data_IF_311124661668
#
_entry.id   IF_311124661668
#
_cell.length_a   1.000
_cell.length_b   1.000
_cell.length_c   1.000
_cell.angle_alpha   90.00
_cell.angle_beta   90.00
_cell.angle_gamma   90.00
#
_symmetry.space_group_name_H-M   'P 1'
#
loop_
_entity.id
_entity.type
_entity.pdbx_description
1 polymer ?
#
# COMPACT_ATOMS: atom_id res chain seq x y z
N UNK A 1 32.90 -4.74 -16.59
CA UNK A 1 31.60 -3.28 -16.27
C UNK A 1 30.33 -3.97 -16.08
N UNK A 2 29.91 -2.50 -14.67
CA UNK A 2 28.86 -2.52 -14.78
C UNK A 2 29.14 -1.53 -13.33
N UNK A 3 28.33 -0.94 -13.72
CA UNK A 3 28.28 0.56 -12.30
C UNK A 3 27.91 0.17 -11.49
N UNK A 4 28.68 0.45 -10.26
CA UNK A 4 27.49 1.01 -8.29
C UNK A 4 26.88 2.33 -9.04
N UNK A 5 25.63 2.24 -8.80
CA UNK A 5 25.30 3.50 -8.55
C UNK A 5 25.46 4.81 -7.21
N UNK A 6 25.71 5.74 -7.71
CA UNK A 6 25.78 6.82 -6.74
C UNK A 6 25.09 6.89 -5.75
N UNK A 7 25.02 6.47 -4.34
CA UNK A 7 24.17 6.68 -3.59
C UNK A 7 24.21 8.24 -2.78
N UNK A 8 23.47 8.99 -2.76
CA UNK A 8 23.45 10.69 -2.58
C UNK A 8 23.90 10.37 -0.93
N UNK A 9 24.21 11.40 -1.20
CA UNK A 9 24.84 12.25 0.66
C UNK A 9 23.56 13.01 0.34
N UNK A 10 22.91 12.82 1.85
CA UNK A 10 22.10 13.52 2.47
C UNK A 10 22.58 14.18 3.87
N UNK A 11 23.09 15.52 3.33
CA UNK A 11 24.01 16.61 4.54
C UNK A 11 22.90 16.51 5.52
N UNK A 12 23.41 16.19 6.53
CA UNK A 12 22.68 16.48 7.97
C UNK A 12 22.76 17.77 8.50
N UNK A 13 21.55 18.92 7.40
CA UNK A 13 21.36 20.67 7.87
C UNK A 13 21.03 20.17 9.18
N UNK A 14 21.97 21.02 10.49
CA UNK A 14 21.48 21.72 11.59
C UNK A 14 20.38 22.63 12.44
N UNK A 15 20.14 23.39 10.92
CA UNK A 15 19.26 24.26 10.87
C UNK A 15 17.60 24.07 10.85
N UNK A 16 17.44 23.12 10.55
CA UNK A 16 16.60 22.09 10.83
C UNK A 16 15.82 22.41 12.13
N UNK A 17 15.69 22.89 12.98
CA UNK A 17 15.30 23.14 14.20
C UNK A 17 13.91 23.46 14.62
N UNK A 18 13.19 23.14 14.89
CA UNK A 18 12.03 23.67 15.63
C UNK A 18 10.95 24.02 14.74
N UNK A 19 10.90 23.89 13.65
CA UNK A 19 9.75 24.53 12.21
C UNK A 19 8.70 23.57 11.98
N UNK A 20 9.01 22.76 11.26
CA UNK A 20 8.27 22.00 10.75
C UNK A 20 6.91 21.02 11.16
N UNK A 21 6.49 21.31 12.23
CA UNK A 21 5.11 20.72 13.06
C UNK A 21 4.36 21.04 12.86
N UNK A 22 4.00 22.12 12.26
CA UNK A 22 2.42 23.18 12.68
C UNK A 22 2.00 22.80 10.59
N UNK A 23 2.17 22.08 10.29
CA UNK A 23 1.71 22.08 8.14
C UNK A 23 1.55 20.66 7.86
N UNK A 24 0.92 20.00 9.28
CA UNK A 24 0.38 18.72 8.73
C UNK A 24 -1.21 18.89 9.59
N UNK A 25 -1.69 19.82 8.92
CA UNK A 25 -3.41 20.05 8.94
C UNK A 25 -3.60 18.53 8.03
N UNK A 26 -5.04 17.78 9.14
CA UNK A 26 -5.96 16.97 8.43
C UNK A 26 -6.72 17.38 7.59
N UNK A 27 -6.36 16.96 5.90
CA UNK A 27 -7.17 17.13 4.85
C UNK A 27 -8.64 16.75 5.54
N UNK A 28 -9.53 17.21 4.82
CA UNK A 28 -10.75 17.14 5.15
C UNK A 28 -11.26 16.26 3.97
N UNK A 29 -11.86 14.59 4.37
CA UNK A 29 -12.85 13.47 3.69
C UNK A 29 -13.53 14.32 2.37
N UNK A 30 -13.15 13.93 1.63
CA UNK A 30 -13.81 14.34 0.30
C UNK A 30 -15.22 13.51 0.54
N UNK A 31 -16.25 14.57 -0.43
CA UNK A 31 -17.61 13.93 0.20
C UNK A 31 -18.04 12.71 -0.30
N UNK A 32 -18.83 11.70 0.83
CA UNK A 32 -19.44 10.31 0.84
C UNK A 32 -20.63 11.03 0.43
N UNK A 33 -21.41 10.85 -1.10
CA UNK A 33 -22.35 10.75 -1.69
C UNK A 33 -23.04 9.27 -0.97
N UNK A 34 -24.36 9.88 0.11
CA UNK A 34 -25.03 9.05 0.72
C UNK A 34 -26.74 9.15 -0.31
N UNK A 35 -27.45 7.81 -0.73
CA UNK A 35 -28.49 7.73 -1.76
C UNK A 35 -29.47 7.83 -0.99
N UNK A 36 -30.29 8.93 -0.45
CA UNK A 36 -31.62 9.22 -0.20
C UNK A 36 -32.24 10.52 -0.77
N UNK A 37 -33.50 10.31 -1.04
CA UNK A 37 -34.49 11.10 -1.94
C UNK A 37 -35.03 12.38 -0.77
N UNK A 38 -34.60 13.44 -1.92
CA UNK A 38 -35.99 14.37 -1.32
C UNK A 38 -36.45 15.09 -2.18
N UNK A 39 -37.70 15.97 -2.45
CA UNK A 39 -38.19 17.10 -3.17
C UNK A 39 -38.58 18.24 -2.78
N UNK A 40 -39.05 18.96 -3.43
CA UNK A 40 -39.74 20.23 -3.16
C UNK A 40 -38.42 21.15 -2.51
N UNK A 41 -38.26 22.52 -3.44
CA UNK A 41 -39.27 23.94 -3.67
C UNK A 41 -39.53 25.14 -2.48
N UNK A 42 -39.28 26.14 -3.14
CA UNK A 42 -39.83 27.21 -2.46
C UNK A 42 -39.20 27.86 -1.31
N UNK A 43 -38.30 29.13 -1.05
CA UNK A 43 -38.85 30.22 -1.43
C UNK A 43 -38.09 31.45 -0.39
N UNK A 44 -37.99 33.22 -0.58
CA UNK A 44 -37.35 33.57 -1.65
C UNK A 44 -37.11 35.03 -1.39
N UNK A 45 -36.01 35.50 -1.94
CA UNK A 45 -35.19 37.14 -1.56
C UNK A 45 -34.12 37.54 -2.42
N UNK A 46 -34.79 37.99 -3.64
CA UNK A 46 -34.88 39.57 -4.09
C UNK A 46 -33.69 40.43 -3.98
N UNK A 47 -33.30 40.53 -5.24
CA UNK A 47 -33.28 42.04 -6.00
C UNK A 47 -33.28 41.59 -7.62
N UNK A 48 -34.39 42.47 -7.76
CA UNK A 48 -34.15 42.96 -9.58
C UNK A 48 -33.64 44.52 -9.76
N UNK A 49 -34.12 44.73 -10.98
CA UNK A 49 -35.30 44.89 -12.01
C UNK A 49 -35.14 44.84 -13.45
N UNK A 50 -35.83 43.58 -14.33
CA UNK A 50 -37.03 44.28 -15.07
C UNK A 50 -37.31 44.78 -16.44
N UNK A 51 -37.88 43.91 -17.02
CA UNK A 51 -38.11 44.33 -18.82
C UNK A 51 -39.19 43.64 -18.72
N UNK A 52 -39.87 43.69 -19.41
CA UNK A 52 -41.48 42.82 -20.09
C UNK A 52 -41.64 41.50 -20.38
N UNK A 53 -42.09 40.82 -19.68
CA UNK A 53 -42.63 39.15 -20.60
C UNK A 53 -43.75 39.40 -21.26
N UNK A 54 -44.29 39.53 -22.49
CA UNK A 54 -45.89 39.03 -22.92
C UNK A 54 -46.03 37.63 -23.20
N UNK A 55 -46.89 36.86 -22.51
CA UNK A 55 -47.16 35.47 -23.09
C UNK A 55 -47.75 35.92 -24.44
N UNK A 56 -47.51 35.57 -25.85
CA UNK A 56 -48.14 35.06 -26.61
C UNK A 56 -48.25 33.52 -27.29
N UNK A 57 -48.74 32.39 -27.08
CA UNK A 57 -48.99 30.97 -27.57
C UNK A 57 -49.04 30.65 -29.17
N UNK A 58 -47.36 31.08 -29.65
CA UNK A 58 -47.44 30.87 -31.38
C UNK A 58 -47.31 29.43 -31.68
N UNK A 59 -48.22 28.62 -31.20
CA UNK A 59 -48.84 26.96 -32.20
C UNK A 59 -47.86 27.53 -33.70
N UNK A 60 -46.25 27.46 -33.83
CA UNK A 60 -45.69 27.62 -35.13
C UNK A 60 -46.22 26.06 -35.90
N UNK A 61 -47.01 25.10 -36.16
CA UNK A 61 -46.98 24.52 -37.15
C UNK A 61 -46.57 24.74 -38.79
N UNK A 62 -44.86 24.45 -38.47
CA UNK A 62 -44.11 24.48 -39.94
C UNK A 62 -44.42 23.10 -40.88
N UNK A 63 -45.70 22.99 -41.21
CA UNK A 63 -46.08 22.14 -42.41
C UNK A 63 -45.64 22.88 -43.23
N UNK A 64 -44.60 22.44 -43.98
CA UNK A 64 -43.98 22.44 -45.46
C UNK A 64 -45.03 22.03 -45.67
N UNK A 65 -46.06 22.75 -46.73
CA UNK A 65 -46.82 22.21 -47.92
C UNK A 65 -45.73 22.63 -48.95
N UNK A 66 -45.22 22.44 -49.37
CA UNK A 66 -44.59 22.40 -50.45
C UNK A 66 -45.68 20.94 -52.05
N UNK A 67 -46.89 22.21 -51.87
CA UNK A 67 -47.50 21.53 -53.27
C UNK A 67 -46.86 21.94 -54.71
N UNK A 68 -47.80 20.77 -55.46
CA UNK A 68 -47.26 20.56 -56.87
C UNK A 68 -46.25 20.13 -57.68
N UNK A 69 -45.61 18.80 -57.95
CA UNK A 69 -45.41 18.54 -59.10
C UNK A 69 -45.70 17.22 -59.14
N UNK A 70 -46.55 16.13 -59.70
CA UNK A 70 -47.08 14.99 -59.99
C UNK A 70 -45.93 14.54 -61.15
N UNK A 71 -44.76 14.60 -60.64
CA UNK A 71 -43.59 13.16 -61.33
C UNK A 71 -43.81 12.16 -60.47
N UNK A 72 -44.64 11.48 -60.80
CA UNK A 72 -44.63 9.90 -60.50
C UNK A 72 -43.79 8.85 -60.29
N UNK A 73 -43.23 8.53 -58.64
CA UNK A 73 -43.57 7.08 -58.46
C UNK A 73 -42.04 6.62 -58.38
N UNK A 74 -40.60 6.96 -58.59
CA UNK A 74 -39.26 6.84 -58.83
C UNK A 74 -38.57 7.35 -58.02
N UNK A 75 -38.53 8.71 -57.66
CA UNK A 75 -37.39 9.42 -56.71
C UNK A 75 -37.57 9.25 -55.05
N UNK A 76 -38.99 9.64 -55.34
CA UNK A 76 -40.09 9.60 -53.69
C UNK A 76 -39.54 8.65 -52.70
N UNK A 77 -39.75 7.18 -53.41
CA UNK A 77 -39.50 6.09 -53.01
C UNK A 77 -37.99 5.91 -52.22
N UNK A 78 -37.14 6.10 -52.94
CA UNK A 78 -35.70 6.14 -53.07
C UNK A 78 -35.03 6.75 -52.01
N UNK A 79 -35.98 7.72 -52.04
CA UNK A 79 -35.07 8.85 -50.79
C UNK A 79 -36.20 8.01 -49.34
N UNK A 80 -37.10 7.81 -49.24
CA UNK A 80 -37.88 6.90 -48.08
C UNK A 80 -36.75 5.54 -47.88
N UNK A 81 -36.75 5.09 -48.91
CA UNK A 81 -35.56 3.78 -48.85
C UNK A 81 -34.31 4.05 -48.33
N UNK A 82 -33.31 5.22 -48.58
CA UNK A 82 -32.17 5.70 -48.37
C UNK A 82 -32.11 6.18 -47.00
N UNK A 83 -33.67 6.68 -46.60
CA UNK A 83 -33.96 6.82 -45.02
C UNK A 83 -34.03 5.85 -44.12
N UNK A 84 -34.78 5.04 -44.72
CA UNK A 84 -34.91 3.61 -43.81
C UNK A 84 -33.39 2.61 -43.86
N UNK A 85 -32.69 2.39 -44.85
CA UNK A 85 -31.20 2.21 -44.96
C UNK A 85 -30.38 2.56 -43.42
N UNK A 86 -30.11 3.80 -44.08
CA UNK A 86 -29.24 4.69 -42.66
C UNK A 86 -29.96 4.55 -41.55
N UNK A 87 -31.38 4.47 -41.37
CA UNK A 87 -31.43 3.95 -40.04
C UNK A 87 -31.36 2.80 -39.54
N UNK A 88 -31.25 1.64 -40.15
CA UNK A 88 -31.03 0.43 -40.48
C UNK A 88 -29.74 0.11 -39.53
N UNK A 89 -28.42 0.42 -40.83
CA UNK A 89 -27.38 0.34 -40.49
C UNK A 89 -26.58 1.58 -39.00
N UNK A 90 -27.68 2.60 -38.44
CA UNK A 90 -26.99 3.05 -37.26
C UNK A 90 -27.69 2.10 -36.42
N UNK A 91 -29.03 1.65 -36.13
CA UNK A 91 -29.42 0.64 -35.37
C UNK A 91 -28.52 -0.38 -35.17
N UNK A 92 -28.22 -0.61 -36.15
CA UNK A 92 -26.78 -2.29 -36.24
C UNK A 92 -25.63 -1.92 -35.85
N UNK A 93 -25.40 -0.65 -35.84
CA UNK A 93 -24.05 -0.13 -35.29
C UNK A 93 -24.13 -0.07 -33.67
N UNK A 94 -25.38 0.54 -33.17
CA UNK A 94 -25.65 0.41 -31.89
C UNK A 94 -25.69 -1.09 -31.38
N UNK A 95 -26.59 -2.21 -31.73
CA UNK A 95 -26.19 -3.09 -31.41
C UNK A 95 -25.17 -4.18 -30.97
N UNK A 96 -23.99 -3.92 -33.03
CA UNK A 96 -22.83 -4.21 -32.13
C UNK A 96 -21.97 -3.59 -31.30
N UNK A 97 -22.16 -2.44 -31.00
CA UNK A 97 -21.07 -1.80 -29.56
C UNK A 97 -21.91 -2.50 -28.56
N UNK A 98 -23.09 -2.62 -28.50
CA UNK A 98 -23.79 -3.16 -27.63
C UNK A 98 -23.64 -4.49 -27.18
N UNK A 99 -22.95 -5.26 -28.07
CA UNK A 99 -22.57 -6.76 -28.06
C UNK A 99 -21.29 -6.69 -27.60
N UNK A 100 -20.19 -6.07 -28.21
CA UNK A 100 -18.97 -6.06 -27.64
C UNK A 100 -19.02 -5.51 -26.20
N UNK A 101 -19.68 -4.89 -25.95
CA UNK A 101 -19.64 -4.38 -24.48
C UNK A 101 -20.18 -5.52 -23.75
N UNK A 102 -20.99 -6.35 -23.94
CA UNK A 102 -21.27 -7.57 -22.83
C UNK A 102 -20.16 -8.30 -23.23
N UNK A 103 -19.16 -9.08 -24.35
CA UNK A 103 -18.23 -9.59 -24.72
C UNK A 103 -17.11 -9.49 -23.84
N UNK A 104 -17.09 -7.82 -23.87
CA UNK A 104 -15.74 -7.34 -22.55
C UNK A 104 -16.48 -7.75 -21.25
N UNK A 105 -17.38 -7.46 -20.54
CA UNK A 105 -17.98 -7.46 -19.19
C UNK A 105 -17.38 -9.28 -18.80
N UNK A 106 -17.96 -9.94 -20.01
CA UNK A 106 -17.66 -11.19 -19.76
C UNK A 106 -15.93 -11.83 -19.41
N UNK A 107 -15.40 -11.17 -20.21
CA UNK A 107 -13.53 -11.00 -19.97
C UNK A 107 -13.12 -10.31 -18.49
N UNK A 108 -14.11 -9.25 -17.96
CA UNK A 108 -13.54 -8.86 -16.69
C UNK A 108 -13.95 -9.29 -15.65
N UNK A 109 -14.94 -9.69 -15.64
CA UNK A 109 -15.74 -10.33 -14.53
C UNK A 109 -15.29 -12.01 -14.44
N UNK A 110 -14.72 -12.09 -13.52
CA UNK A 110 -14.21 -13.49 -13.04
C UNK A 110 -15.09 -14.93 -13.30
N UNK A 111 -16.25 -14.59 -12.84
CA UNK A 111 -17.74 -15.38 -12.16
C UNK A 111 -18.44 -15.42 -13.76
N UNK A 112 -17.98 -14.62 -14.84
CA UNK A 112 -18.12 -15.28 -16.23
C UNK A 112 -17.46 -15.99 -17.01
N UNK A 113 -16.16 -16.11 -16.64
CA UNK A 113 -15.50 -16.93 -17.73
C UNK A 113 -15.36 -17.96 -17.16
N UNK A 114 -15.70 -18.24 -15.60
CA UNK A 114 -15.39 -19.79 -15.27
C UNK A 114 -16.66 -20.87 -15.55
N UNK A 115 -17.84 -20.16 -16.37
CA UNK A 115 -19.26 -20.74 -16.76
C UNK A 115 -18.84 -21.25 -18.01
N UNK A 116 -18.28 -20.66 -18.61
CA UNK A 116 -17.66 -20.75 -20.40
C UNK A 116 -16.66 -21.74 -20.74
N UNK A 117 -15.71 -22.45 -19.22
CA UNK A 117 -14.79 -23.53 -19.64
C UNK A 117 -15.57 -25.20 -19.81
N UNK A 118 -16.30 -25.19 -18.65
CA UNK A 118 -16.93 -26.43 -19.01
C UNK A 118 -18.26 -26.52 -19.99
N UNK A 119 -18.92 -25.72 -20.22
CA UNK A 119 -20.47 -25.68 -20.86
C UNK A 119 -20.36 -25.28 -21.91
N UNK A 120 -20.58 -25.45 -23.25
CA UNK A 120 -20.70 -24.71 -24.72
C UNK A 120 -22.01 -23.39 -24.50
N UNK A 121 -22.52 -23.57 -23.85
CA UNK A 121 -23.78 -22.34 -23.54
C UNK A 121 -22.94 -21.03 -23.00
N UNK A 122 -23.37 -19.79 -24.04
CA UNK A 122 -23.43 -18.80 -24.06
C UNK A 122 -23.95 -18.26 -22.80
N UNK A 123 -23.66 -17.37 -21.89
CA UNK A 123 -24.56 -16.86 -21.09
C UNK A 123 -25.72 -15.80 -21.20
N UNK A 124 -26.60 -15.87 -20.52
CA UNK A 124 -27.39 -14.85 -20.96
C UNK A 124 -27.29 -13.58 -20.42
N UNK A 125 -27.87 -12.74 -21.25
CA UNK A 125 -27.55 -10.91 -20.68
C UNK A 125 -28.03 -10.73 -19.70
N UNK A 126 -28.89 -11.21 -19.49
CA UNK A 126 -29.34 -11.32 -17.52
C UNK A 126 -28.67 -11.52 -16.53
N UNK A 127 -27.71 -12.69 -16.86
CA UNK A 127 -26.59 -13.32 -15.63
C UNK A 127 -25.58 -12.52 -16.18
N UNK A 128 -25.04 -12.02 -17.04
CA UNK A 128 -23.85 -11.60 -17.40
C UNK A 128 -23.81 -9.90 -16.21
N UNK A 129 -25.00 -9.56 -16.92
CA UNK A 129 -25.30 -8.10 -16.00
C UNK A 129 -25.55 -8.20 -14.41
N UNK A 130 -26.23 -9.19 -13.93
CA UNK A 130 -26.11 -10.13 -12.43
C UNK A 130 -25.13 -10.08 -11.71
N UNK A 131 -23.80 -10.69 -12.33
CA UNK A 131 -22.56 -11.22 -12.08
C UNK A 131 -21.90 -10.21 -12.44
N UNK A 132 -22.36 -9.22 -12.78
CA UNK A 132 -21.17 -7.92 -12.78
C UNK A 132 -21.83 -7.02 -11.77
N UNK A 133 -23.11 -6.84 -11.30
CA UNK A 133 -23.29 -5.78 -10.44
C UNK A 133 -22.81 -6.30 -9.12
N UNK A 134 -22.98 -7.69 -8.61
CA UNK A 134 -22.33 -8.48 -7.48
C UNK A 134 -20.76 -8.69 -7.79
N UNK A 135 -19.77 -8.48 -8.64
CA UNK A 135 -18.51 -8.05 -8.58
C UNK A 135 -18.12 -6.56 -8.54
N UNK A 136 -19.20 -5.65 -9.04
CA UNK A 136 -18.85 -4.36 -8.96
C UNK A 136 -18.91 -3.97 -7.26
N UNK A 137 -20.01 -4.69 -6.91
CA UNK A 137 -20.27 -4.87 -4.82
C UNK A 137 -18.76 -5.27 -4.36
N UNK A 138 -18.77 -6.66 -4.82
CA UNK A 138 -17.38 -6.87 -4.63
C UNK A 138 -16.18 -6.08 -4.26
N UNK A 139 -15.81 -5.61 -5.44
CA UNK A 139 -14.55 -4.84 -5.60
C UNK A 139 -14.85 -3.48 -4.73
N UNK A 140 -15.92 -3.08 -4.49
CA UNK A 140 -16.03 -1.80 -3.85
C UNK A 140 -16.00 -1.77 -2.29
N UNK A 141 -16.54 -3.62 -2.14
CA UNK A 141 -16.19 -3.87 -0.20
C UNK A 141 -14.76 -4.17 -0.29
N UNK A 142 -14.08 -4.56 -1.59
CA UNK A 142 -12.33 -5.08 -1.04
C UNK A 142 -11.66 -3.67 -1.02
N UNK A 143 -11.80 -2.45 -1.44
CA UNK A 143 -11.29 -1.06 -1.67
C UNK A 143 -11.16 -0.51 -0.36
N UNK A 144 -12.69 -0.66 -0.02
CA UNK A 144 -13.21 -0.28 1.23
C UNK A 144 -12.30 -1.02 2.76
N UNK A 145 -11.96 -2.29 2.68
CA UNK A 145 -11.28 -2.72 3.46
C UNK A 145 -10.11 -1.84 3.08
N UNK A 146 -8.92 -2.59 2.27
CA UNK A 146 -7.88 -2.13 2.15
C UNK A 146 -7.96 -0.58 2.36
N UNK A 147 -8.28 0.39 2.15
CA UNK A 147 -8.53 1.31 2.51
C UNK A 147 -8.72 1.64 4.27
N UNK A 148 -9.56 0.90 4.75
CA UNK A 148 -9.34 0.53 6.60
C UNK A 148 -7.92 0.14 7.18
N UNK A 149 -7.72 -0.85 6.37
CA UNK A 149 -6.27 -1.17 6.51
C UNK A 149 -4.87 -0.36 6.64
N UNK A 150 -4.86 -0.03 5.16
CA UNK A 150 -4.07 1.68 5.14
C UNK A 150 -4.29 2.89 5.74
N UNK A 151 -5.36 2.87 6.53
CA UNK A 151 -5.73 3.83 7.27
C UNK A 151 -4.97 3.58 9.01
N UNK A 152 -5.42 2.40 9.42
CA UNK A 152 -4.63 1.98 10.07
C UNK A 152 -3.40 1.93 10.42
N UNK A 153 -2.57 1.43 9.19
CA UNK A 153 -0.84 1.29 9.58
C UNK A 153 -0.22 2.55 9.20
N UNK A 154 -1.06 3.44 8.49
CA UNK A 154 -0.56 5.02 8.58
C UNK A 154 -0.90 5.55 10.31
N UNK A 155 -1.81 5.69 11.33
CA UNK A 155 -1.80 6.12 12.39
C UNK A 155 -1.07 5.31 13.68
N UNK A 156 -0.71 3.06 13.01
CA UNK A 156 0.31 2.92 14.38
C UNK A 156 1.92 3.74 13.13
N UNK A 157 1.96 3.73 12.26
CA UNK A 157 3.17 4.41 11.74
C UNK A 157 3.34 6.03 12.61
N UNK A 158 2.66 6.43 12.57
CA UNK A 158 2.66 8.29 13.38
C UNK A 158 2.79 7.69 14.92
N UNK A 159 1.71 6.98 15.47
CA UNK A 159 2.27 6.57 16.97
C UNK A 159 3.76 6.27 17.12
N UNK A 160 4.10 5.27 16.28
CA UNK A 160 5.69 4.37 16.47
C UNK A 160 6.68 5.64 16.54
N UNK A 161 6.25 6.46 15.80
CA UNK A 161 7.41 7.33 15.38
C UNK A 161 7.13 8.68 16.63
N UNK A 162 5.81 8.91 17.18
CA UNK A 162 5.79 9.71 18.39
C UNK A 162 6.60 8.90 19.13
N UNK A 163 6.71 7.21 19.69
CA UNK A 163 7.28 6.70 20.89
C UNK A 163 8.75 6.93 20.36
N UNK A 164 9.47 6.53 19.16
CA UNK A 164 10.89 6.73 19.08
C UNK A 164 11.24 8.15 19.17
N UNK A 165 10.68 9.28 19.16
CA UNK A 165 11.04 10.83 19.73
C UNK A 165 10.97 10.77 20.42
N UNK A 166 9.84 10.03 21.57
CA UNK A 166 10.33 10.13 22.96
C UNK A 166 11.15 9.53 23.92
N UNK A 167 11.90 8.12 23.43
CA UNK A 167 12.89 7.27 23.26
C UNK A 167 14.52 7.57 23.42
N UNK A 168 14.13 8.97 22.11
CA UNK A 168 15.56 9.31 21.55
C UNK A 168 15.29 10.77 22.50
N UNK A 169 14.49 11.14 22.94
CA UNK A 169 14.79 12.51 23.71
C UNK A 169 14.99 11.59 24.92
N UNK A 170 14.70 10.76 25.77
CA UNK A 170 14.64 10.09 27.19
C UNK A 170 16.43 9.81 27.27
N UNK A 171 16.91 9.08 25.68
CA UNK A 171 17.94 8.55 25.84
C UNK A 171 19.29 9.81 26.01
N UNK A 172 18.68 11.02 24.76
CA UNK A 172 19.84 11.96 25.12
C UNK A 172 19.74 13.08 26.11
N UNK A 173 18.66 12.69 27.10
CA UNK A 173 18.35 13.57 28.60
C UNK A 173 19.34 12.91 29.37
N UNK A 174 19.14 11.42 29.30
CA UNK A 174 20.34 10.39 30.11
C UNK A 174 21.57 10.53 29.94
N UNK A 175 21.81 10.93 28.85
CA UNK A 175 23.52 11.05 28.30
C UNK A 175 24.01 12.68 28.66
N UNK A 176 23.11 13.54 28.98
CA UNK A 176 23.13 14.83 29.27
C UNK A 176 23.46 14.95 30.91
N UNK A 177 23.09 14.23 31.66
CA UNK A 177 23.13 14.06 33.05
C UNK A 177 25.01 13.55 33.46
N UNK A 178 25.56 14.32 33.90
CA UNK A 178 26.95 14.13 34.56
C UNK A 178 27.41 13.53 35.70
N UNK A 179 27.02 12.26 35.60
CA UNK A 179 27.27 11.22 36.56
C UNK A 179 26.91 9.89 36.20
N UNK A 180 26.67 9.75 35.55
CA UNK A 180 26.06 8.11 35.09
C UNK A 180 26.95 7.39 33.63
N UNK A 181 28.09 8.63 33.71
CA UNK A 181 29.37 7.73 32.47
C UNK A 181 30.04 6.31 33.06
N UNK A 182 30.06 6.19 34.28
CA UNK A 182 30.99 5.73 35.14
C UNK A 182 30.22 4.03 35.13
N UNK A 183 29.20 3.73 34.53
CA UNK A 183 28.40 2.74 34.46
C UNK A 183 28.52 2.06 33.17
N UNK A 184 28.80 3.00 32.22
CA UNK A 184 28.44 2.15 31.26
C UNK A 184 29.66 2.14 30.48
N UNK A 185 30.26 0.64 30.17
CA UNK A 185 30.57 -0.56 29.47
C UNK A 185 31.24 0.25 28.67
N UNK A 186 31.79 0.66 27.68
CA UNK A 186 31.67 0.44 26.30
C UNK A 186 31.59 -0.35 25.27
N UNK A 187 31.09 0.13 24.13
CA UNK A 187 30.84 -1.17 23.62
C UNK A 187 31.62 -2.06 22.54
N UNK A 188 33.29 -1.37 22.73
CA UNK A 188 34.29 -2.16 22.18
C UNK A 188 34.54 -3.07 23.41
N UNK A 189 34.21 -2.82 24.94
CA UNK A 189 34.73 -3.53 26.02
C UNK A 189 33.77 -4.89 25.94
N UNK A 190 32.54 -4.58 25.16
CA UNK A 190 31.52 -5.73 25.46
C UNK A 190 31.54 -6.73 24.40
N UNK A 191 32.53 -6.10 22.89
CA UNK A 191 32.83 -6.39 21.61
C UNK A 191 33.91 -7.16 22.25
N UNK A 192 35.03 -6.90 22.82
CA UNK A 192 36.60 -7.60 23.38
C UNK A 192 35.58 -8.68 23.70
N UNK A 193 35.18 -8.58 25.16
CA UNK A 193 34.32 -10.04 26.20
C UNK A 193 33.89 -10.63 25.01
N UNK A 194 32.87 -10.22 24.64
CA UNK A 194 31.90 -11.59 24.02
C UNK A 194 32.80 -12.40 22.78
N UNK A 195 34.04 -11.25 21.83
CA UNK A 195 34.69 -12.40 21.02
C UNK A 195 35.50 -13.69 21.72
N UNK A 196 36.62 -13.17 23.26
CA UNK A 196 36.89 -13.89 23.78
C UNK A 196 35.98 -14.82 24.88
N UNK A 197 35.50 -15.07 24.52
CA UNK A 197 33.90 -16.12 24.98
C UNK A 197 33.74 -16.87 23.98
N UNK A 198 33.51 -16.40 22.74
CA UNK A 198 33.56 -17.04 21.47
C UNK A 198 34.40 -17.66 21.39
N UNK A 199 35.64 -16.88 20.78
CA UNK A 199 37.18 -17.66 20.77
C UNK A 199 37.63 -19.26 21.77
N UNK A 200 36.80 -19.10 22.78
CA UNK A 200 37.60 -20.06 23.81
C UNK A 200 36.49 -21.07 23.88
N UNK A 201 34.72 -21.16 23.40
CA UNK A 201 34.12 -21.81 23.03
C UNK A 201 34.29 -22.75 21.71
N UNK A 202 35.02 -21.91 20.68
CA UNK A 202 35.50 -22.41 19.40
C UNK A 202 36.60 -23.17 19.52
N UNK A 203 37.54 -22.78 20.49
CA UNK A 203 38.84 -23.62 20.70
C UNK A 203 38.51 -24.73 21.27
N UNK A 204 37.48 -24.70 21.90
CA UNK A 204 37.33 -25.97 22.97
C UNK A 204 36.26 -27.79 22.13
N UNK A 205 35.86 -26.48 21.39
CA UNK A 205 34.90 -27.46 20.39
C UNK A 205 35.73 -27.80 18.83
N UNK A 206 36.83 -27.18 18.98
CA UNK A 206 37.56 -27.56 17.83
C UNK A 206 38.76 -29.56 18.05
N UNK A 207 38.40 -29.36 19.74
CA UNK A 207 39.14 -30.67 20.05
C UNK A 207 37.83 -31.95 19.37
N UNK A 208 36.96 -31.63 18.97
CA UNK A 208 35.90 -32.59 18.70
C UNK A 208 36.15 -34.21 18.01
N UNK A 209 35.92 -35.34 17.92
CA UNK A 209 35.66 -35.93 16.68
C UNK A 209 34.97 -35.43 15.44
N UNK A 210 35.49 -35.68 14.50
CA UNK A 210 35.10 -35.21 12.87
C UNK A 210 34.90 -36.26 11.54
N UNK A 211 35.50 -37.70 12.25
CA UNK A 211 35.53 -39.26 11.68
C UNK A 211 34.45 -38.98 10.98
N UNK A 212 33.22 -39.43 12.13
CA UNK A 212 32.03 -39.73 10.89
C UNK A 212 30.61 -39.01 11.77
N UNK A 213 29.67 -39.32 11.68
CA UNK A 213 28.18 -38.66 11.71
C UNK A 213 28.02 -39.53 12.89
N UNK A 214 28.44 -40.48 13.70
CA UNK A 214 28.28 -40.89 15.03
C UNK A 214 28.97 -40.60 16.17
N UNK A 215 30.17 -40.38 15.26
CA UNK A 215 31.14 -39.95 16.56
C UNK A 215 30.89 -38.24 16.69
N UNK A 216 30.47 -37.26 15.72
CA UNK A 216 30.36 -36.12 15.37
C UNK A 216 29.18 -35.82 16.62
N UNK A 217 27.92 -36.52 16.29
CA UNK A 217 27.01 -36.19 16.98
C UNK A 217 27.00 -36.43 18.59
N UNK A 218 27.82 -37.44 18.66
CA UNK A 218 28.39 -37.96 20.10
C UNK A 218 29.39 -36.86 20.90
N UNK A 219 30.52 -36.68 20.32
CA UNK A 219 31.57 -35.52 20.57
C UNK A 219 30.73 -34.25 20.66
N UNK A 220 29.70 -34.05 19.95
CA UNK A 220 29.10 -32.35 20.22
C UNK A 220 27.82 -32.56 21.37
N UNK A 221 27.11 -33.74 21.74
CA UNK A 221 26.38 -33.79 22.87
C UNK A 221 27.62 -33.65 23.86
N UNK A 222 28.55 -34.94 24.38
CA UNK A 222 29.63 -34.37 25.16
C UNK A 222 30.01 -33.06 25.68
N UNK A 223 30.64 -32.35 24.35
CA UNK A 223 31.23 -31.01 24.39
C UNK A 223 30.17 -29.94 24.84
N UNK A 224 28.75 -29.97 24.17
CA UNK A 224 27.52 -29.00 25.02
C UNK A 224 27.28 -29.55 26.44
N UNK A 225 27.68 -30.83 27.16
CA UNK A 225 27.01 -31.28 28.18
C UNK A 225 28.29 -30.61 29.42
N UNK A 226 29.76 -30.74 28.80
CA UNK A 226 31.22 -29.94 29.72
C UNK A 226 31.48 -28.75 29.35
N UNK A 227 31.02 -28.46 28.31
CA UNK A 227 31.08 -27.02 28.37
C UNK A 227 30.34 -25.83 27.75
N UNK A 228 29.34 -26.79 27.61
CA UNK A 228 28.00 -25.14 27.49
C UNK A 228 26.83 -25.12 29.00
N UNK A 229 27.28 -26.02 29.94
CA UNK A 229 26.54 -25.95 30.93
C UNK A 229 26.35 -24.10 31.55
N UNK A 230 25.14 -23.82 32.10
CA UNK A 230 25.07 -22.44 32.94
C UNK A 230 26.25 -22.19 33.68
N UNK A 231 27.16 -23.08 34.47
CA UNK A 231 27.77 -22.81 35.20
C UNK A 231 29.30 -22.58 34.57
N UNK A 232 29.66 -23.59 33.87
CA UNK A 232 30.72 -23.24 33.11
C UNK A 232 30.98 -21.80 32.15
N UNK A 233 29.93 -21.58 31.58
CA UNK A 233 29.69 -20.59 30.98
C UNK A 233 29.68 -19.04 31.73
N UNK A 234 29.60 -19.30 33.13
CA UNK A 234 29.33 -18.18 34.00
C UNK A 234 30.90 -18.16 34.46
N UNK A 235 31.77 -19.33 35.19
CA UNK A 235 33.15 -19.39 35.03
C UNK A 235 34.32 -18.95 33.77
N UNK A 236 33.46 -19.36 32.84
CA UNK A 236 34.86 -18.41 31.57
C UNK A 236 34.39 -17.03 31.47
N UNK A 237 33.21 -16.46 31.99
CA UNK A 237 32.71 -15.39 31.40
C UNK A 237 33.58 -14.67 32.76
N UNK A 238 33.72 -14.95 33.63
CA UNK A 238 34.36 -14.20 34.88
C UNK A 238 35.64 -14.49 34.48
N UNK A 239 36.35 -15.58 33.84
CA UNK A 239 37.71 -15.45 33.63
C UNK A 239 38.35 -14.85 32.41
N UNK A 240 37.13 -14.37 31.24
CA UNK A 240 37.35 -13.68 30.47
C UNK A 240 37.59 -11.89 30.75
N UNK A 241 36.65 -11.60 31.75
CA UNK A 241 36.48 -10.34 32.21
C UNK A 241 37.70 -9.93 33.10
N UNK A 242 38.59 -11.19 33.98
CA UNK A 242 39.55 -11.06 34.92
C UNK A 242 40.39 -11.04 34.07
N UNK A 243 40.83 -11.40 33.26
CA UNK A 243 41.51 -11.51 31.84
C UNK A 243 42.00 -10.36 31.30
N UNK A 244 40.71 -9.80 31.02
CA UNK A 244 40.47 -8.37 30.46
C UNK A 244 40.72 -7.31 31.65
N UNK A 245 40.49 -7.18 32.71
CA UNK A 245 40.64 -6.45 33.46
C UNK A 245 42.08 -6.05 34.08
N UNK A 246 42.98 -7.15 33.61
CA UNK A 246 44.39 -7.29 34.17
C UNK A 246 45.70 -6.89 32.99
N UNK A 247 45.69 -5.90 32.88
CA UNK A 247 46.64 -5.58 31.67
C UNK A 247 47.32 -4.61 31.98
N UNK A 248 47.73 -4.14 33.30
CA UNK A 248 48.80 -3.53 33.90
C UNK A 248 49.74 -4.50 34.91
N UNK A 249 50.87 -4.26 34.65
CA UNK A 249 52.26 -5.13 35.46
C UNK A 249 52.65 -6.23 35.30
N UNK A 250 54.30 -6.67 34.54
CA UNK A 250 55.08 -5.94 35.69
C UNK A 250 56.14 -5.16 35.00
N UNK A 251 56.85 -4.54 35.62
CA UNK A 251 58.44 -4.23 36.20
C UNK A 251 59.15 -3.14 34.78
N UNK A 252 59.53 -2.34 35.28
CA UNK A 252 60.68 -1.57 35.42
C UNK A 252 60.91 -1.22 36.61
N UNK A 253 62.42 -1.33 37.15
CA UNK A 253 63.47 -1.29 38.46
C UNK A 253 64.51 0.00 37.81
N UNK A 254 65.11 0.46 39.18
CA UNK A 254 65.99 1.52 38.60
C UNK A 254 65.77 2.81 37.66
N UNK A 255 65.84 4.01 37.99
CA UNK A 255 66.92 4.66 39.05
C UNK A 255 66.48 5.32 39.70
#
# INVERSE_FOLDING_TARGET
MSDPLHYGDYGYDPALGMGGLQDMKPEPPSPTESPYYRRDSVGSGLAAPSTHNSNENLSSSSGHEDDDSDHKGSGSLSYKERRREAHTQAEQKRRDAIKKGYDSLQHLVPTCQQTDSSTSYKLSKATVLQKSIDYIQFLLQQRKKQEEERNALRKEVVALSIMRINYEQMVKAQQAQPGQQDTRISDDTKFKVFQAIMDQLFLSFSNASFANFAELSASIFSWLEEQCKPQTLHDLVASVLQRLSFPLGPGNMRM
#
